data_IF_794062382652
#
_entry.id   IF_794062382652
#
_cell.length_a   1.000
_cell.length_b   1.000
_cell.length_c   1.000
_cell.angle_alpha   90.00
_cell.angle_beta   90.00
_cell.angle_gamma   90.00
#
_symmetry.space_group_name_H-M   'P 1'
#
loop_
_entity.id
_entity.type
_entity.pdbx_description
1 polymer ?
#
# COMPACT_ATOMS: atom_id res chain seq x y z
N UNK A 1 -41.42 -55.13 -70.10
CA UNK A 1 -39.96 -53.38 -70.03
C UNK A 1 -41.01 -52.25 -69.76
N UNK A 2 -39.96 -51.67 -68.66
CA UNK A 2 -40.56 -50.18 -67.93
C UNK A 2 -41.17 -50.71 -66.43
N UNK A 3 -40.17 -50.73 -65.70
CA UNK A 3 -39.67 -49.95 -65.04
C UNK A 3 -40.67 -49.30 -63.57
N UNK A 4 -40.71 -49.38 -62.49
CA UNK A 4 -41.33 -48.43 -61.40
C UNK A 4 -40.31 -48.62 -60.36
N UNK A 5 -39.10 -47.66 -60.06
CA UNK A 5 -38.54 -47.91 -59.05
C UNK A 5 -39.17 -46.74 -58.00
N UNK A 6 -39.51 -47.02 -56.95
CA UNK A 6 -40.08 -46.45 -55.90
C UNK A 6 -39.44 -46.21 -54.73
N UNK A 7 -38.43 -44.34 -55.00
CA UNK A 7 -37.61 -44.29 -53.46
C UNK A 7 -38.57 -44.23 -52.90
N UNK A 8 -38.50 -44.45 -51.12
CA UNK A 8 -38.95 -43.98 -50.31
C UNK A 8 -38.17 -43.14 -49.67
N UNK A 9 -38.63 -42.21 -49.02
CA UNK A 9 -38.37 -40.74 -48.68
C UNK A 9 -38.19 -40.61 -47.03
N UNK A 10 -37.06 -41.10 -46.80
CA UNK A 10 -37.12 -41.10 -44.95
C UNK A 10 -36.74 -39.70 -44.25
N UNK A 11 -37.88 -39.42 -44.25
CA UNK A 11 -37.92 -38.07 -43.32
C UNK A 11 -37.21 -38.20 -41.58
N UNK A 12 -36.12 -38.26 -41.26
CA UNK A 12 -35.73 -37.49 -40.05
C UNK A 12 -36.49 -36.70 -39.04
N UNK A 13 -37.20 -36.84 -38.28
CA UNK A 13 -37.64 -35.90 -37.33
C UNK A 13 -36.72 -35.56 -36.57
N UNK A 14 -36.07 -34.89 -36.14
CA UNK A 14 -35.29 -34.37 -35.14
C UNK A 14 -35.98 -33.40 -34.02
N UNK A 15 -35.57 -34.07 -32.90
CA UNK A 15 -36.78 -33.36 -31.39
C UNK A 15 -35.96 -31.95 -31.22
N UNK A 16 -36.73 -30.89 -31.26
CA UNK A 16 -36.58 -29.59 -31.00
C UNK A 16 -36.62 -29.57 -30.03
N UNK A 17 -35.15 -29.85 -29.21
CA UNK A 17 -35.21 -29.35 -28.04
C UNK A 17 -35.07 -28.22 -26.95
N UNK A 18 -36.30 -27.20 -26.49
CA UNK A 18 -36.19 -26.06 -26.37
C UNK A 18 -35.52 -25.69 -25.32
N UNK A 19 -34.51 -25.22 -25.05
CA UNK A 19 -33.50 -24.55 -23.97
C UNK A 19 -34.12 -23.65 -23.39
N UNK A 20 -35.37 -23.49 -22.46
CA UNK A 20 -35.82 -22.13 -22.01
C UNK A 20 -34.75 -21.52 -20.98
N UNK A 21 -33.92 -20.64 -22.12
CA UNK A 21 -32.95 -19.58 -21.43
C UNK A 21 -33.58 -19.07 -19.97
N UNK A 22 -33.54 -19.48 -18.88
CA UNK A 22 -33.48 -18.53 -17.69
C UNK A 22 -32.40 -17.47 -17.47
N UNK A 23 -33.21 -16.05 -18.28
CA UNK A 23 -32.13 -15.16 -17.56
C UNK A 23 -31.83 -14.39 -16.22
N UNK A 24 -31.12 -15.33 -15.79
CA UNK A 24 -30.98 -14.79 -14.55
C UNK A 24 -30.38 -12.70 -14.56
N UNK A 25 -31.47 -12.57 -13.91
CA UNK A 25 -31.57 -11.27 -13.23
C UNK A 25 -30.33 -11.19 -12.43
N UNK A 26 -29.18 -10.86 -12.77
CA UNK A 26 -27.89 -10.42 -11.84
C UNK A 26 -28.48 -8.89 -11.16
N UNK A 27 -29.18 -9.45 -10.24
CA UNK A 27 -28.93 -8.12 -9.23
C UNK A 27 -27.99 -7.77 -8.87
N UNK A 28 -27.48 -6.25 -9.53
CA UNK A 28 -26.11 -5.97 -9.23
C UNK A 28 -27.31 -4.76 -8.65
N UNK A 29 -27.66 -5.02 -6.89
CA UNK A 29 -27.46 -3.63 -6.58
C UNK A 29 -26.04 -2.98 -6.25
N UNK A 30 -25.92 -1.96 -7.21
CA UNK A 30 -25.00 -1.06 -7.26
C UNK A 30 -24.86 -0.15 -5.91
N UNK A 31 -24.13 -1.51 -5.05
CA UNK A 31 -23.57 -0.70 -3.62
C UNK A 31 -23.32 0.68 -3.88
N UNK A 32 -23.67 1.88 -3.01
CA UNK A 32 -22.86 3.06 -3.18
C UNK A 32 -21.97 3.29 -3.09
N UNK A 33 -21.81 3.79 -3.78
CA UNK A 33 -19.55 3.87 -4.27
C UNK A 33 -19.06 4.80 -2.21
N UNK A 34 -18.54 3.77 -2.21
CA UNK A 34 -17.65 4.40 -0.79
C UNK A 34 -16.91 4.96 -0.90
N UNK A 35 -16.45 6.74 -0.71
CA UNK A 35 -16.13 7.25 -1.53
C UNK A 35 -14.86 7.66 -0.48
N UNK A 36 -14.75 7.37 0.78
CA UNK A 36 -13.30 6.51 1.72
C UNK A 36 -12.46 5.43 0.80
N UNK A 37 -13.55 4.64 0.28
CA UNK A 37 -12.71 3.47 -0.38
C UNK A 37 -12.53 3.38 -1.74
N UNK A 38 -12.61 4.94 -2.32
CA UNK A 38 -12.09 5.01 -4.13
C UNK A 38 -10.42 4.54 -3.98
N UNK A 39 -10.06 4.00 -4.60
CA UNK A 39 -8.59 3.62 -4.77
C UNK A 39 -7.74 4.66 -4.95
N UNK A 40 -7.93 5.97 -5.53
CA UNK A 40 -7.58 7.04 -5.49
C UNK A 40 -7.08 8.17 -4.26
N UNK A 41 -7.80 7.40 -3.50
CA UNK A 41 -7.38 8.12 -1.77
C UNK A 41 -6.45 7.28 -1.15
N UNK A 42 -6.33 5.89 -1.72
CA UNK A 42 -5.32 4.86 -0.67
C UNK A 42 -4.19 5.45 -1.12
N UNK A 43 -3.11 6.07 -0.91
CA UNK A 43 -1.61 6.84 -0.59
C UNK A 43 -0.86 5.13 -0.78
N UNK A 44 -1.12 3.89 0.48
CA UNK A 44 -0.32 3.26 0.85
C UNK A 44 -1.24 2.29 1.46
N UNK A 45 -1.39 1.01 0.93
CA UNK A 45 -1.99 -0.45 1.62
C UNK A 45 -0.87 -1.47 2.24
N UNK A 46 -0.74 -1.60 3.07
CA UNK A 46 0.04 -3.14 3.32
C UNK A 46 -0.50 -4.09 4.64
N UNK A 47 0.01 -5.09 4.77
CA UNK A 47 0.13 -6.10 5.93
C UNK A 47 1.03 -5.89 7.02
N UNK A 48 1.26 -5.27 8.31
CA UNK A 48 1.91 -5.44 9.17
C UNK A 48 2.07 -6.65 10.09
N UNK A 49 2.76 -7.20 11.17
CA UNK A 49 2.86 -7.94 11.70
C UNK A 49 3.32 -7.19 13.07
N UNK A 50 2.42 -7.16 13.72
CA UNK A 50 2.39 -6.63 14.92
C UNK A 50 3.03 -7.50 15.89
N UNK A 51 2.88 -6.92 17.47
CA UNK A 51 3.21 -7.67 19.00
C UNK A 51 2.46 -9.01 18.76
N UNK A 52 2.53 -10.17 19.47
CA UNK A 52 2.14 -11.68 19.35
C UNK A 52 1.71 -12.37 18.11
N UNK A 53 2.82 -12.17 17.40
CA UNK A 53 2.43 -11.88 16.00
C UNK A 53 0.90 -12.00 14.93
N UNK A 54 0.16 -10.78 15.79
CA UNK A 54 -0.77 -10.16 15.09
C UNK A 54 -0.75 -9.37 13.94
N UNK A 55 -1.45 -9.63 12.77
CA UNK A 55 -1.39 -9.40 11.14
C UNK A 55 -2.57 -8.08 11.71
N UNK A 56 -2.02 -7.27 10.67
CA UNK A 56 -2.94 -5.80 10.89
C UNK A 56 -2.78 -5.09 9.61
N UNK A 57 -4.02 -5.28 8.83
CA UNK A 57 -4.24 -4.65 7.77
C UNK A 57 -4.13 -2.92 7.71
N UNK A 58 -2.66 -2.67 7.43
CA UNK A 58 -2.88 -0.64 7.60
C UNK A 58 -3.41 0.01 5.94
N UNK A 59 -3.81 1.03 5.99
CA UNK A 59 -3.16 2.09 5.05
C UNK A 59 -3.72 3.76 5.30
N UNK A 60 -2.96 4.04 4.59
CA UNK A 60 -2.65 5.41 4.59
C UNK A 60 -3.31 6.07 3.21
N UNK A 61 -4.54 6.87 3.48
CA UNK A 61 -5.62 7.63 2.93
C UNK A 61 -5.43 9.17 3.22
N UNK A 62 -5.41 9.74 1.77
CA UNK A 62 -5.65 11.13 1.65
C UNK A 62 -7.34 11.73 1.44
N UNK A 63 -8.25 10.79 2.18
CA UNK A 63 -9.22 10.78 2.12
C UNK A 63 -9.74 11.62 3.17
N UNK A 64 -10.25 13.09 2.99
CA UNK A 64 -11.16 14.27 3.62
C UNK A 64 -12.55 13.69 4.05
N UNK A 65 -13.29 13.71 4.53
CA UNK A 65 -14.42 13.59 4.22
C UNK A 65 -15.52 14.74 4.38
N UNK A 66 -16.41 14.54 3.74
CA UNK A 66 -16.71 16.35 3.70
C UNK A 66 -17.49 16.57 5.15
N UNK A 67 -18.19 15.62 5.48
CA UNK A 67 -18.79 16.24 7.31
C UNK A 67 -17.67 15.42 8.55
N UNK A 68 -18.19 15.75 9.30
CA UNK A 68 -17.49 15.06 10.56
C UNK A 68 -18.13 13.38 10.99
N UNK A 69 -19.61 13.22 10.47
CA UNK A 69 -20.19 12.14 10.42
C UNK A 69 -20.06 11.16 9.42
N UNK A 70 -19.37 11.76 8.21
CA UNK A 70 -19.07 10.89 7.13
C UNK A 70 -17.81 9.83 7.59
N UNK A 71 -17.66 8.42 6.68
CA UNK A 71 -16.68 7.40 6.92
C UNK A 71 -15.40 8.16 6.51
N UNK A 72 -14.01 8.26 7.38
CA UNK A 72 -13.21 8.74 7.22
C UNK A 72 -11.78 6.90 6.39
N UNK A 73 -12.35 5.97 6.94
CA UNK A 73 -11.63 5.25 6.55
C UNK A 73 -12.08 3.98 5.84
N UNK A 74 -11.51 3.71 4.96
CA UNK A 74 -12.09 2.79 3.70
C UNK A 74 -12.46 1.03 4.36
N UNK A 75 -13.59 1.02 3.76
CA UNK A 75 -13.97 -0.71 3.72
C UNK A 75 -12.76 -1.48 3.39
N UNK A 76 -12.27 -2.75 4.50
CA UNK A 76 -11.71 -4.03 3.69
C UNK A 76 -12.77 -5.04 3.97
N UNK A 77 -12.80 -5.80 2.91
CA UNK A 77 -13.14 -7.17 2.85
C UNK A 77 -12.46 -8.05 3.19
N UNK A 78 -12.55 -8.95 3.88
CA UNK A 78 -12.00 -9.79 4.27
C UNK A 78 -12.95 -11.41 4.31
N UNK A 79 -12.03 -12.11 3.74
CA UNK A 79 -13.36 -13.47 3.01
C UNK A 79 -14.52 -13.25 2.73
N UNK A 80 -14.41 -11.83 1.69
CA UNK A 80 -15.56 -11.85 1.34
C UNK A 80 -16.91 -11.01 1.94
N UNK A 81 -15.99 -10.63 3.31
CA UNK A 81 -16.93 -9.80 4.47
C UNK A 81 -16.34 -8.78 4.02
N UNK A 82 -17.34 -7.60 4.32
CA UNK A 82 -17.27 -6.01 4.37
C UNK A 82 -17.38 -5.18 5.41
N UNK A 83 -15.97 -5.01 6.27
CA UNK A 83 -15.82 -3.99 6.96
C UNK A 83 -15.12 -2.64 6.86
N UNK A 84 -15.55 -1.61 7.80
CA UNK A 84 -14.97 -0.10 7.78
C UNK A 84 -13.74 -0.90 9.02
N UNK A 85 -12.56 -0.20 8.45
CA UNK A 85 -11.65 0.01 9.14
C UNK A 85 -11.56 1.22 9.70
N UNK A 86 -10.75 1.09 11.22
CA UNK A 86 -10.75 2.11 12.39
C UNK A 86 -9.64 2.91 11.96
N UNK A 87 -9.90 3.98 12.81
CA UNK A 87 -8.75 5.17 12.49
C UNK A 87 -7.91 4.81 13.65
N UNK A 88 -6.55 5.09 12.97
CA UNK A 88 -5.54 4.47 14.11
C UNK A 88 -4.97 6.19 14.31
N UNK A 89 -4.87 7.51 13.47
CA UNK A 89 -3.92 8.29 13.46
C UNK A 89 -4.41 9.42 12.40
N UNK A 90 -5.51 10.75 12.65
CA UNK A 90 -6.02 11.29 11.60
C UNK A 90 -4.69 12.83 11.41
N UNK A 91 -4.95 13.20 10.02
CA UNK A 91 -4.04 13.65 9.65
C UNK A 91 -4.10 15.13 10.04
N UNK A 92 -2.69 15.51 10.41
CA UNK A 92 -2.23 16.93 11.53
C UNK A 92 -1.09 17.52 10.70
N UNK A 93 -0.78 18.57 11.07
CA UNK A 93 0.58 19.00 11.07
C UNK A 93 1.21 18.99 12.40
N UNK A 94 1.97 18.49 12.77
CA UNK A 94 2.78 18.28 14.32
C UNK A 94 3.84 19.19 13.99
N UNK A 95 4.02 19.94 15.86
CA UNK A 95 4.65 21.02 15.94
C UNK A 95 6.56 20.54 15.42
N UNK A 96 7.20 20.96 15.40
CA UNK A 96 8.53 20.79 15.20
C UNK A 96 9.15 20.67 16.79
N UNK A 97 9.39 19.52 16.87
CA UNK A 97 10.30 19.36 18.00
C UNK A 97 11.35 19.85 18.31
N UNK A 98 12.57 19.55 19.25
CA UNK A 98 14.01 20.24 19.40
C UNK A 98 14.44 18.44 18.89
N UNK A 99 15.34 18.98 17.56
CA UNK A 99 15.74 17.85 16.55
C UNK A 99 17.54 18.51 16.95
N UNK A 100 18.53 17.50 16.02
CA UNK A 100 20.17 17.63 16.01
C UNK A 100 19.96 18.75 14.90
N UNK A 101 18.93 19.18 14.28
CA UNK A 101 18.97 20.46 13.45
C UNK A 101 18.90 21.64 14.19
N UNK A 102 19.66 22.41 13.47
CA UNK A 102 18.60 24.04 14.27
C UNK A 102 17.53 24.31 13.76
N UNK A 103 17.01 25.08 14.41
CA UNK A 103 15.66 25.77 14.16
C UNK A 103 14.89 26.12 13.06
N UNK A 104 15.94 26.76 12.18
CA UNK A 104 16.13 27.13 10.57
C UNK A 104 16.48 26.27 9.84
N UNK A 105 17.10 25.24 10.24
CA UNK A 105 17.50 24.60 9.03
C UNK A 105 16.22 23.06 9.12
N UNK A 106 15.43 23.11 10.06
CA UNK A 106 14.10 22.27 10.48
C UNK A 106 13.00 22.99 10.41
N UNK A 107 11.52 22.12 9.66
CA UNK A 107 10.46 22.52 10.21
C UNK A 107 9.03 22.01 10.57
N UNK A 108 8.32 21.75 10.73
CA UNK A 108 7.08 21.21 11.57
C UNK A 108 6.78 20.31 10.51
N UNK A 109 5.88 19.06 10.77
CA UNK A 109 6.09 17.66 10.32
C UNK A 109 4.24 17.73 9.82
N UNK A 110 4.40 17.56 8.65
CA UNK A 110 3.33 17.88 7.55
C UNK A 110 2.58 16.29 7.48
N UNK A 111 1.37 16.09 8.10
CA UNK A 111 0.90 14.58 7.58
C UNK A 111 -0.84 15.05 7.26
N UNK A 112 -0.74 15.46 5.93
CA UNK A 112 -2.11 15.74 5.15
C UNK A 112 -2.90 14.03 4.40
N UNK A 113 -2.32 13.13 5.48
CA UNK A 113 -2.76 11.89 5.36
C UNK A 113 -3.52 11.39 6.90
N UNK A 114 -4.38 10.29 6.91
CA UNK A 114 -4.62 9.69 8.05
C UNK A 114 -4.59 8.43 7.83
N UNK A 115 -4.24 7.39 8.81
CA UNK A 115 -3.68 5.85 8.83
C UNK A 115 -4.48 5.28 9.82
N UNK A 116 -5.90 4.91 8.94
CA UNK A 116 -6.37 3.75 8.74
C UNK A 116 -5.99 2.47 9.38
N UNK A 117 -6.32 1.13 10.32
CA UNK A 117 -6.12 -0.39 10.33
C UNK A 117 -7.16 -1.35 10.78
N UNK A 118 -6.77 -2.45 10.35
CA UNK A 118 -7.91 -3.51 11.32
C UNK A 118 -6.90 -4.60 11.65
N UNK A 119 -6.88 -5.29 12.54
CA UNK A 119 -6.53 -6.76 13.11
C UNK A 119 -7.34 -7.54 12.27
N UNK A 120 -6.59 -8.20 11.14
CA UNK A 120 -6.76 -9.47 10.54
C UNK A 120 -6.87 -10.69 11.32
N UNK A 121 -8.18 -11.38 11.00
CA UNK A 121 -8.50 -12.59 12.08
C UNK A 121 -7.50 -13.98 11.54
N UNK A 122 -6.79 -14.63 12.36
CA UNK A 122 -6.17 -15.43 12.32
C UNK A 122 -6.55 -16.69 11.15
N UNK A 123 -6.06 -17.10 10.42
CA UNK A 123 -6.37 -17.93 9.11
C UNK A 123 -7.19 -17.30 8.07
N UNK A 124 -7.36 -15.88 8.29
CA UNK A 124 -8.06 -15.40 6.93
C UNK A 124 -7.34 -15.78 5.68
N UNK A 125 -8.20 -15.91 4.45
CA UNK A 125 -7.83 -16.75 3.38
C UNK A 125 -7.36 -15.52 2.24
N UNK A 126 -8.08 -14.43 2.26
CA UNK A 126 -8.41 -13.12 1.21
C UNK A 126 -8.51 -12.11 1.73
N UNK A 127 -7.77 -11.17 2.06
CA UNK A 127 -8.18 -9.58 2.58
C UNK A 127 -8.14 -8.70 1.04
N UNK A 128 -8.86 -7.35 1.37
CA UNK A 128 -8.86 -6.71 -0.21
C UNK A 128 -9.17 -5.58 0.48
N UNK A 129 -8.73 -4.21 0.27
CA UNK A 129 -9.25 -2.54 0.10
C UNK A 129 -8.67 -1.77 -0.82
N UNK A 130 -9.91 -1.36 -1.37
CA UNK A 130 -10.19 -0.96 -2.48
C UNK A 130 -9.74 -1.11 -3.85
N UNK A 131 -10.39 -2.28 -3.59
CA UNK A 131 -10.28 -3.34 -4.66
C UNK A 131 -8.19 -3.36 -4.98
N UNK A 132 -7.50 -3.16 -3.98
CA UNK A 132 -6.44 -4.21 -3.92
C UNK A 132 -6.19 -5.42 -3.13
N UNK A 133 -5.67 -6.47 -3.41
CA UNK A 133 -5.36 -7.64 -2.52
C UNK A 133 -4.61 -7.46 -1.79
N UNK A 134 -4.26 -7.70 -0.06
CA UNK A 134 -3.07 -7.92 0.77
C UNK A 134 -2.69 -9.07 0.80
N UNK A 135 -1.10 -8.66 0.88
CA UNK A 135 -0.93 -10.51 1.18
C UNK A 135 -0.84 -10.51 2.57
N UNK A 136 -1.79 -11.94 2.70
CA UNK A 136 -1.75 -12.62 4.06
C UNK A 136 -0.34 -13.52 4.52
N UNK A 137 -0.01 -12.80 5.60
CA UNK A 137 1.38 -14.27 6.51
C UNK A 137 0.93 -15.53 6.33
N UNK A 138 2.34 -16.12 6.08
CA UNK A 138 1.99 -17.58 6.23
C UNK A 138 2.43 -18.07 7.86
N UNK A 139 1.81 -19.10 7.93
CA UNK A 139 1.85 -19.46 9.02
C UNK A 139 3.75 -20.06 9.66
N UNK A 140 4.71 -20.42 8.48
CA UNK A 140 5.92 -20.51 8.92
C UNK A 140 6.48 -19.73 7.17
N UNK A 141 6.73 -18.45 7.94
CA UNK A 141 7.79 -17.99 6.64
C UNK A 141 9.14 -18.63 6.24
N UNK A 142 9.08 -19.00 5.04
CA UNK A 142 10.54 -19.44 4.27
C UNK A 142 11.33 -18.59 4.30
N UNK A 143 10.92 -17.60 3.29
CA UNK A 143 11.72 -16.75 3.00
C UNK A 143 11.74 -15.31 3.12
N UNK A 144 12.42 -14.84 3.84
CA UNK A 144 12.78 -13.59 4.54
C UNK A 144 13.32 -13.16 3.82
N UNK A 145 13.05 -11.76 3.47
CA UNK A 145 13.64 -10.48 2.87
C UNK A 145 14.12 -9.85 3.88
N UNK A 146 15.32 -9.26 4.40
CA UNK A 146 15.94 -8.46 5.71
C UNK A 146 16.40 -7.03 4.60
N UNK A 147 15.67 -5.58 5.20
CA UNK A 147 16.22 -4.65 4.70
C UNK A 147 16.27 -3.86 5.66
N UNK A 148 17.31 -2.43 5.13
CA UNK A 148 17.71 -1.70 6.67
C UNK A 148 18.43 -0.40 5.85
N UNK A 149 18.65 0.78 6.37
CA UNK A 149 19.23 1.80 6.25
C UNK A 149 18.80 2.33 4.83
N UNK A 150 17.27 2.13 4.31
CA UNK A 150 16.64 2.63 3.01
C UNK A 150 16.93 4.06 2.66
N UNK A 151 16.67 4.81 3.67
CA UNK A 151 16.81 6.48 3.82
C UNK A 151 17.49 7.17 2.74
N UNK A 152 17.30 8.12 2.16
CA UNK A 152 18.18 8.92 1.24
C UNK A 152 18.77 9.98 2.06
N UNK A 153 20.16 10.29 1.68
CA UNK A 153 20.80 11.12 3.06
C UNK A 153 21.22 12.39 2.33
N UNK A 154 20.07 13.33 2.86
CA UNK A 154 20.23 14.68 3.17
C UNK A 154 20.62 15.37 4.33
N UNK A 155 21.49 15.99 4.76
CA UNK A 155 21.98 16.40 5.70
C UNK A 155 22.83 16.97 6.29
N UNK A 156 22.57 18.39 6.71
CA UNK A 156 23.53 20.03 6.57
C UNK A 156 24.52 19.88 7.45
N UNK A 157 24.34 19.03 8.64
CA UNK A 157 25.81 18.56 10.08
C UNK A 157 26.86 18.18 9.29
N UNK A 158 26.76 16.81 8.20
CA UNK A 158 27.53 16.15 7.67
C UNK A 158 27.99 16.45 6.51
N UNK A 159 27.37 17.59 5.98
CA UNK A 159 27.49 17.92 4.63
C UNK A 159 27.93 16.85 3.18
N UNK A 160 26.43 16.39 3.71
CA UNK A 160 25.75 15.13 2.93
C UNK A 160 24.74 15.19 1.88
N UNK A 161 24.60 15.13 0.76
CA UNK A 161 23.74 15.23 -0.13
C UNK A 161 23.49 14.65 -1.11
N UNK A 162 22.96 13.23 -1.55
CA UNK A 162 22.41 12.02 -2.15
C UNK A 162 21.70 12.94 -3.41
N UNK A 163 22.19 12.79 -4.22
CA UNK A 163 21.34 12.58 -5.83
C UNK A 163 19.69 11.74 -5.41
N UNK A 164 18.72 12.12 -4.39
CA UNK A 164 17.69 11.06 -3.98
C UNK A 164 16.43 11.06 -4.66
N UNK A 165 16.69 11.73 -6.43
CA UNK A 165 15.87 11.50 -7.50
C UNK A 165 16.28 10.80 -8.31
N UNK A 166 17.70 10.35 -8.28
CA UNK A 166 18.60 9.65 -9.10
C UNK A 166 18.70 7.78 -8.80
N UNK A 167 17.55 7.29 -9.55
CA UNK A 167 17.98 5.98 -9.18
C UNK A 167 19.06 5.15 -9.45
N UNK A 168 20.16 6.18 -9.49
CA UNK A 168 21.54 4.94 -9.46
C UNK A 168 22.79 5.18 -8.71
N UNK A 169 22.13 6.66 -8.09
CA UNK A 169 22.71 6.97 -6.49
C UNK A 169 21.75 6.76 -5.42
N UNK A 170 20.51 6.54 -5.58
CA UNK A 170 19.82 5.85 -4.31
C UNK A 170 18.69 5.03 -4.95
N UNK A 171 18.80 3.48 -5.23
CA UNK A 171 18.62 2.96 -6.10
C UNK A 171 17.39 1.63 -5.58
N UNK A 172 16.65 2.41 -3.96
CA UNK A 172 15.48 1.57 -3.30
C UNK A 172 15.05 0.98 -4.13
N UNK A 173 13.90 1.84 -4.72
CA UNK A 173 12.93 1.75 -5.30
C UNK A 173 13.46 0.57 -6.61
N UNK A 174 14.34 0.07 -7.11
CA UNK A 174 14.48 -0.63 -7.86
C UNK A 174 15.51 -1.86 -6.74
N UNK A 175 15.90 -1.72 -6.07
CA UNK A 175 16.15 -2.86 -5.15
C UNK A 175 14.86 -3.59 -4.43
N UNK A 176 13.63 -2.60 -4.06
CA UNK A 176 12.37 -3.05 -3.24
C UNK A 176 11.59 -4.41 -4.85
N UNK A 177 11.84 -3.22 -5.92
CA UNK A 177 11.26 -3.91 -6.76
C UNK A 177 12.10 -5.56 -7.33
N UNK A 178 13.03 -5.59 -7.14
CA UNK A 178 13.57 -6.38 -7.46
C UNK A 178 13.76 -7.96 -5.88
N UNK A 179 13.26 -7.70 -5.10
CA UNK A 179 12.94 -8.04 -3.94
C UNK A 179 11.49 -8.76 -3.74
N UNK A 180 10.78 -7.90 -4.56
CA UNK A 180 9.61 -8.62 -4.68
C UNK A 180 9.29 -9.34 -5.90
N UNK A 181 10.25 -9.34 -6.72
CA UNK A 181 10.37 -10.72 -7.27
C UNK A 181 10.90 -12.21 -7.15
N UNK A 182 11.29 -12.09 -5.56
CA UNK A 182 11.80 -13.46 -5.39
C UNK A 182 10.48 -13.78 -4.44
N UNK A 183 9.65 -13.42 -4.20
CA UNK A 183 8.09 -13.31 -3.68
C UNK A 183 8.71 -13.92 -2.09
N UNK A 184 9.20 -12.76 -1.46
CA UNK A 184 8.96 -12.99 -0.22
C UNK A 184 7.59 -13.55 0.57
N UNK A 185 8.22 -14.33 1.50
CA UNK A 185 7.44 -14.69 2.67
C UNK A 185 6.72 -13.59 4.04
N UNK A 186 7.64 -13.07 3.83
CA UNK A 186 7.65 -11.99 4.71
C UNK A 186 9.16 -11.04 4.95
N UNK A 187 8.97 -10.18 4.98
CA UNK A 187 9.55 -8.80 4.90
C UNK A 187 10.21 -8.49 6.14
N UNK A 188 11.47 -7.91 6.87
CA UNK A 188 11.79 -7.74 8.00
C UNK A 188 12.45 -6.43 7.28
N UNK A 189 11.77 -4.72 7.67
CA UNK A 189 12.91 -3.97 7.45
C UNK A 189 13.15 -3.81 9.74
N UNK A 190 14.67 -3.52 9.18
CA UNK A 190 14.97 -3.14 10.16
C UNK A 190 15.38 -1.70 10.91
N UNK A 191 14.72 -1.24 10.71
CA UNK A 191 15.18 0.69 10.74
C UNK A 191 15.68 1.77 9.51
N UNK A 192 15.89 2.77 10.22
CA UNK A 192 16.11 3.77 9.06
C UNK A 192 16.00 4.14 8.09
N UNK A 193 14.24 4.15 7.67
CA UNK A 193 13.74 4.30 6.37
C UNK A 193 13.96 5.89 6.47
N UNK A 194 14.53 6.62 7.04
CA UNK A 194 14.34 8.07 6.69
C UNK A 194 15.79 9.18 6.82
N UNK A 195 15.90 9.72 5.86
CA UNK A 195 17.49 10.36 5.86
C UNK A 195 17.09 11.68 5.46
N UNK A 196 16.13 12.05 4.55
CA UNK A 196 16.04 13.70 4.09
C UNK A 196 15.71 14.59 5.34
N UNK A 197 16.66 14.90 6.32
CA UNK A 197 16.74 15.76 7.44
C UNK A 197 16.58 16.86 6.83
N UNK A 198 17.29 17.15 6.26
CA UNK A 198 17.95 19.15 5.95
C UNK A 198 17.03 19.30 4.57
N UNK A 199 17.02 20.71 4.42
CA UNK A 199 17.01 21.25 2.55
C UNK A 199 17.64 21.10 2.02
N UNK A 200 18.22 20.70 0.34
CA UNK A 200 18.96 20.88 -0.55
C UNK A 200 19.30 21.98 -0.41
N UNK A 201 20.49 22.45 -0.69
CA UNK A 201 21.50 23.68 -1.12
C UNK A 201 20.95 23.59 -2.63
N UNK A 202 20.93 25.36 -2.88
CA UNK A 202 20.07 25.38 -3.77
C UNK A 202 21.39 25.41 -5.07
N UNK A 203 22.95 25.04 -4.75
CA UNK A 203 23.48 25.01 -5.71
C UNK A 203 23.97 23.41 -5.75
N UNK A 204 23.53 22.63 -5.29
CA UNK A 204 23.74 21.22 -5.05
C UNK A 204 22.13 20.67 -6.63
N UNK A 205 22.85 20.38 -7.28
CA UNK A 205 21.70 19.99 -8.46
C UNK A 205 21.36 18.52 -8.69
N UNK A 206 22.16 17.53 -7.72
CA UNK A 206 21.78 16.12 -7.41
C UNK A 206 19.92 15.90 -6.60
N UNK A 207 20.09 16.87 -5.66
CA UNK A 207 19.29 16.12 -4.52
C UNK A 207 18.43 17.82 -4.58
N UNK A 208 18.16 18.60 -5.73
CA UNK A 208 17.35 19.52 -6.02
C UNK A 208 15.74 18.61 -5.90
N UNK A 209 15.00 19.89 -5.92
CA UNK A 209 13.85 19.18 -5.51
C UNK A 209 13.03 18.16 -4.58
N UNK A 210 13.83 17.87 -3.78
CA UNK A 210 13.79 16.26 -3.07
C UNK A 210 13.08 17.21 -1.82
N UNK A 211 12.23 15.80 -1.27
CA UNK A 211 11.18 16.87 0.05
C UNK A 211 12.30 16.78 0.96
N UNK A 212 12.08 17.23 2.18
CA UNK A 212 12.72 17.12 3.47
C UNK A 212 12.47 17.31 4.65
N UNK A 213 12.72 17.26 5.81
CA UNK A 213 12.38 16.99 6.68
C UNK A 213 11.67 15.60 7.34
N UNK A 214 10.68 16.08 8.45
CA UNK A 214 10.15 14.35 8.79
C UNK A 214 8.31 14.22 8.52
N UNK A 215 7.96 15.14 7.34
CA UNK A 215 6.46 15.24 7.12
C UNK A 215 5.73 14.07 6.54
N UNK A 216 5.28 13.75 6.06
CA UNK A 216 4.27 12.60 4.89
C UNK A 216 5.36 12.89 3.54
N UNK A 217 5.69 14.05 2.99
CA UNK A 217 6.33 14.14 1.84
C UNK A 217 7.38 13.67 1.51
N UNK A 218 7.85 13.31 2.86
CA UNK A 218 9.42 12.44 3.07
C UNK A 218 9.44 11.11 3.24
N UNK A 219 8.51 10.69 4.11
CA UNK A 219 7.96 9.26 4.90
C UNK A 219 7.67 8.47 3.37
N UNK A 220 6.69 9.69 2.29
CA UNK A 220 5.97 8.84 0.95
C UNK A 220 7.25 8.89 -0.13
N UNK A 221 8.31 9.49 -0.01
CA UNK A 221 9.22 10.03 -0.86
C UNK A 221 10.74 8.24 -0.46
N UNK A 222 10.74 8.05 0.73
CA UNK A 222 12.33 7.48 1.62
C UNK A 222 11.24 6.35 1.44
N UNK A 223 10.20 5.87 2.19
CA UNK A 223 9.63 4.42 2.31
C UNK A 223 8.46 4.37 1.08
N UNK A 224 7.45 4.65 1.03
CA UNK A 224 5.90 4.02 1.06
C UNK A 224 5.93 4.21 -0.84
N UNK A 225 6.66 5.28 -1.35
CA UNK A 225 6.58 5.67 -2.88
C UNK A 225 7.77 3.69 -3.73
N UNK A 226 8.75 3.80 -3.07
CA UNK A 226 9.70 2.95 -3.33
C UNK A 226 9.84 2.08 -2.94
N UNK A 227 9.04 1.34 -2.08
CA UNK A 227 9.03 0.00 -1.22
C UNK A 227 6.93 -0.46 -2.02
N UNK A 228 6.24 0.42 -2.66
CA UNK A 228 5.19 -0.24 -2.81
C UNK A 228 5.11 -1.44 -3.51
N UNK A 229 5.56 -1.72 -4.33
CA UNK A 229 5.90 -3.05 -5.30
C UNK A 229 6.35 -4.13 -3.81
N UNK A 230 7.20 -3.85 -3.29
CA UNK A 230 7.08 -4.77 -2.16
C UNK A 230 6.23 -4.91 -0.86
N UNK A 231 5.65 -3.71 -0.56
CA UNK A 231 4.63 -3.98 0.24
C UNK A 231 3.03 -5.04 -0.21
N UNK A 232 3.27 -4.55 -1.46
CA UNK A 232 2.29 -5.49 -1.70
C UNK A 232 2.47 -6.99 -2.53
N UNK A 233 3.64 -7.34 -2.01
CA UNK A 233 3.88 -8.65 -2.32
C UNK A 233 3.84 -10.03 -0.68
N UNK A 234 4.46 -9.36 0.19
CA UNK A 234 4.36 -9.65 1.50
C UNK A 234 3.87 -9.05 2.75
N UNK A 235 3.52 -9.34 4.15
CA UNK A 235 4.02 -8.91 5.50
C UNK A 235 4.78 -8.55 5.79
N UNK A 236 4.96 -7.25 6.42
CA UNK A 236 6.22 -6.59 6.79
C UNK A 236 6.28 -6.68 8.33
N UNK A 237 7.41 -6.78 8.96
CA UNK A 237 8.07 -6.43 10.44
C UNK A 237 8.43 -5.14 10.02
N UNK A 238 8.29 -3.84 10.65
CA UNK A 238 9.13 -3.32 10.82
C UNK A 238 9.30 -2.55 12.14
N UNK A 239 10.73 -1.89 12.05
CA UNK A 239 11.32 -1.88 13.58
C UNK A 239 11.64 -0.45 13.52
N UNK A 240 11.98 0.52 14.41
CA UNK A 240 12.68 2.11 14.10
C UNK A 240 13.68 1.65 14.26
N UNK A 241 14.54 2.66 13.68
CA UNK A 241 16.34 3.04 14.00
C UNK A 241 16.26 4.16 14.81
N UNK A 242 17.07 4.43 14.99
CA UNK A 242 17.91 5.82 15.55
C UNK A 242 17.09 6.90 14.44
N UNK A 243 17.23 6.73 12.97
CA UNK A 243 16.47 7.64 12.64
C UNK A 243 14.96 7.75 12.54
N UNK A 244 14.45 6.82 12.95
CA UNK A 244 12.43 7.05 13.39
C UNK A 244 12.71 7.68 15.06
N UNK A 245 13.45 7.93 15.80
CA UNK A 245 13.53 8.24 17.04
C UNK A 245 12.91 9.68 17.24
N UNK A 246 12.54 9.79 18.76
CA UNK A 246 11.42 10.87 18.84
C UNK A 246 12.28 12.65 18.27
N UNK A 247 13.46 12.93 18.74
CA UNK A 247 14.93 13.88 17.90
C UNK A 247 14.36 13.93 16.49
N UNK A 248 13.76 12.60 15.79
CA UNK A 248 14.29 12.88 14.52
C UNK A 248 12.49 12.18 13.79
N UNK A 249 12.37 11.54 12.95
CA UNK A 249 11.97 11.34 12.31
C UNK A 249 10.06 10.31 12.93
N UNK A 250 10.72 10.17 14.35
CA UNK A 250 9.50 9.42 14.99
C UNK A 250 8.10 9.54 15.39
N UNK A 251 7.96 11.19 14.71
CA UNK A 251 6.07 11.97 14.52
C UNK A 251 5.75 10.88 13.19
N UNK A 252 6.58 10.49 12.18
CA UNK A 252 5.84 9.69 11.46
C UNK A 252 5.29 8.15 11.64
#
# INVERSE_FOLDING_TARGET
MRRLLSLALFVRCAPLVALAALSACSNHIDKPADPASAAINVQAAWVEIGDANQAIARVITNYTPASASDPLCPQLAVDGKLSRMTLRVGAATVAQRTTASDPADSKPSGFPVSVCETTLPAGAQSASVAGRALPLPKAQPQRIAIIADTGCRMKKADNAWQACNDATVWPFDTIAASVAKLSPDLVLHVGDYHYRENACPPDIAGCKDSPWGYGWDTWQADLFRPAAPLFAKAPWVVVRGNHEECARAGQG
#
